data_IF_708771826700
#
_entry.id   IF_708771826700
#
_cell.length_a   1.000
_cell.length_b   1.000
_cell.length_c   1.000
_cell.angle_alpha   90.00
_cell.angle_beta   90.00
_cell.angle_gamma   90.00
#
_symmetry.space_group_name_H-M   'P 1'
#
loop_
_entity.id
_entity.type
_entity.pdbx_description
1 polymer ?
#
# COMPACT_ATOMS: atom_id res chain seq x y z
N UNK A 1 -46.40 14.77 5.90
CA UNK A 1 -45.42 13.42 6.17
C UNK A 1 -46.09 12.33 6.29
N UNK A 2 -46.96 11.42 5.29
CA UNK A 2 -47.61 10.14 5.51
C UNK A 2 -46.63 9.36 6.06
N UNK A 3 -47.51 9.46 7.45
CA UNK A 3 -46.89 7.92 8.48
C UNK A 3 -47.53 6.71 7.33
N UNK A 4 -46.76 5.87 6.46
CA UNK A 4 -47.33 4.61 5.92
C UNK A 4 -47.78 3.50 7.07
N UNK A 5 -48.80 3.71 7.24
CA UNK A 5 -49.76 2.76 8.06
C UNK A 5 -49.11 1.02 7.65
N UNK A 6 -48.72 1.15 8.66
CA UNK A 6 -47.73 -0.81 8.21
C UNK A 6 -48.92 -1.31 8.57
N UNK A 7 -49.22 -2.50 8.07
CA UNK A 7 -50.68 -3.12 8.06
C UNK A 7 -49.14 -4.38 8.55
N UNK A 8 -49.05 -4.06 10.07
CA UNK A 8 -49.22 -5.74 10.55
C UNK A 8 -50.24 -6.78 11.10
N UNK A 9 -49.63 -7.64 10.63
CA UNK A 9 -50.08 -8.92 11.07
C UNK A 9 -49.52 -9.17 12.01
N UNK A 10 -50.66 -9.14 13.57
CA UNK A 10 -50.30 -9.12 14.57
C UNK A 10 -50.54 -10.67 15.27
N UNK A 11 -50.74 -11.53 14.53
CA UNK A 11 -50.66 -13.00 14.87
C UNK A 11 -49.67 -13.60 14.17
N UNK A 12 -48.76 -12.93 13.12
CA UNK A 12 -47.64 -13.38 12.79
C UNK A 12 -46.83 -12.72 14.07
N UNK A 13 -46.46 -11.59 14.47
CA UNK A 13 -45.74 -11.06 15.22
C UNK A 13 -45.68 -12.19 16.71
N UNK A 14 -46.97 -12.64 17.24
CA UNK A 14 -47.12 -13.14 18.24
C UNK A 14 -46.28 -14.90 17.93
N UNK A 15 -46.11 -15.35 17.30
CA UNK A 15 -46.01 -16.13 16.36
C UNK A 15 -44.47 -16.38 16.56
N UNK A 16 -43.82 -15.06 15.63
CA UNK A 16 -42.80 -15.19 16.26
C UNK A 16 -41.75 -14.66 17.31
N UNK A 17 -42.27 -14.02 17.83
CA UNK A 17 -42.07 -13.74 19.97
C UNK A 17 -41.73 -14.97 20.34
N UNK A 18 -43.03 -16.15 19.91
CA UNK A 18 -43.11 -17.48 20.67
C UNK A 18 -42.06 -18.11 20.25
N UNK A 19 -41.65 -17.93 19.23
CA UNK A 19 -40.73 -19.11 18.49
C UNK A 19 -38.97 -18.19 19.10
N UNK A 20 -38.74 -17.27 19.13
CA UNK A 20 -38.04 -16.35 19.53
C UNK A 20 -37.53 -16.67 21.05
N UNK A 21 -39.18 -16.85 21.65
CA UNK A 21 -38.38 -17.08 23.57
C UNK A 21 -39.05 -19.03 23.81
N UNK A 22 -38.97 -19.74 22.55
CA UNK A 22 -38.69 -21.18 22.76
C UNK A 22 -37.16 -21.01 23.28
N UNK A 23 -37.19 -21.84 24.40
CA UNK A 23 -35.55 -22.00 25.16
C UNK A 23 -34.60 -23.32 23.93
N UNK A 24 -35.62 -24.11 23.38
CA UNK A 24 -34.41 -24.44 22.56
C UNK A 24 -34.32 -24.10 21.53
N UNK A 25 -35.00 -23.14 20.75
CA UNK A 25 -34.23 -21.80 19.43
C UNK A 25 -33.26 -21.15 20.19
N UNK A 26 -33.28 -20.42 21.50
CA UNK A 26 -32.36 -20.11 22.39
C UNK A 26 -30.69 -20.50 22.51
N UNK A 27 -31.33 -22.14 23.14
CA UNK A 27 -30.14 -23.00 23.06
C UNK A 27 -29.15 -23.29 21.89
N UNK A 28 -30.23 -23.57 20.50
CA UNK A 28 -29.90 -23.53 19.46
C UNK A 28 -28.90 -22.43 18.94
N UNK A 29 -29.24 -21.18 18.98
CA UNK A 29 -28.39 -19.99 18.53
C UNK A 29 -27.22 -19.63 19.35
N UNK A 30 -27.34 -20.31 20.79
CA UNK A 30 -26.03 -20.27 22.00
C UNK A 30 -25.24 -20.95 21.35
N UNK A 31 -25.17 -22.20 21.13
CA UNK A 31 -24.35 -23.50 21.06
C UNK A 31 -23.78 -22.90 19.22
N UNK A 32 -24.94 -22.11 18.24
CA UNK A 32 -24.35 -21.59 16.78
C UNK A 32 -23.41 -20.56 17.23
N UNK A 33 -23.09 -19.69 18.08
CA UNK A 33 -22.58 -18.54 18.53
C UNK A 33 -21.16 -19.26 19.21
N UNK A 34 -21.29 -20.30 19.83
CA UNK A 34 -19.83 -20.75 20.69
C UNK A 34 -19.36 -21.38 19.58
N UNK A 35 -19.70 -21.99 18.87
CA UNK A 35 -19.52 -22.96 17.29
C UNK A 35 -18.77 -21.78 16.58
N UNK A 36 -18.92 -20.72 16.04
CA UNK A 36 -18.39 -19.51 15.21
C UNK A 36 -17.52 -19.12 16.22
N UNK A 37 -17.29 -18.52 17.43
CA UNK A 37 -16.39 -18.39 18.05
C UNK A 37 -14.92 -18.62 18.07
N UNK A 38 -15.32 -20.21 18.50
CA UNK A 38 -14.28 -21.27 18.65
C UNK A 38 -13.70 -21.56 16.81
N UNK A 39 -14.84 -21.70 16.18
CA UNK A 39 -14.10 -21.64 14.51
C UNK A 39 -13.40 -20.43 14.31
N UNK A 40 -13.57 -19.15 14.67
CA UNK A 40 -12.98 -17.75 14.25
C UNK A 40 -11.80 -17.90 14.92
N UNK A 41 -11.44 -17.93 16.23
CA UNK A 41 -10.39 -18.39 16.73
C UNK A 41 -9.73 -19.60 16.45
N UNK A 42 -10.17 -20.62 15.81
CA UNK A 42 -8.82 -21.41 15.38
C UNK A 42 -8.57 -21.34 14.05
N UNK A 43 -9.47 -20.54 12.86
CA UNK A 43 -8.97 -19.83 12.13
C UNK A 43 -7.69 -19.28 12.23
N UNK A 44 -8.04 -17.68 13.26
CA UNK A 44 -6.95 -17.38 13.55
C UNK A 44 -5.70 -17.73 13.69
N UNK A 45 -5.39 -18.78 14.36
CA UNK A 45 -4.72 -19.20 15.32
C UNK A 45 -3.36 -20.23 13.88
N UNK A 46 -4.26 -20.51 13.05
CA UNK A 46 -3.98 -21.18 11.77
C UNK A 46 -3.00 -19.92 10.59
N UNK A 47 -3.45 -19.07 10.80
CA UNK A 47 -2.83 -17.84 10.18
C UNK A 47 -0.98 -17.85 10.73
N UNK A 48 -0.52 -17.35 9.13
CA UNK A 48 -0.64 -17.55 7.75
C UNK A 48 -0.58 -18.74 7.56
N UNK A 49 -1.24 -19.16 6.32
CA UNK A 49 -0.82 -20.81 5.85
C UNK A 49 0.32 -20.69 4.84
N UNK A 50 1.04 -21.54 5.20
CA UNK A 50 2.39 -21.68 4.27
C UNK A 50 1.98 -22.28 3.10
N UNK A 51 1.93 -21.92 1.85
CA UNK A 51 1.53 -23.17 0.53
C UNK A 51 2.92 -23.58 0.11
N UNK A 52 3.31 -24.48 0.10
CA UNK A 52 4.29 -25.69 0.05
C UNK A 52 4.83 -25.29 -1.98
N UNK A 53 3.71 -25.31 -2.59
CA UNK A 53 4.09 -25.05 -3.93
C UNK A 53 4.28 -23.83 -4.39
N UNK A 54 4.06 -22.93 -4.11
CA UNK A 54 4.27 -21.46 -4.19
C UNK A 54 5.31 -20.79 -3.06
N UNK A 55 5.84 -21.49 -1.98
CA UNK A 55 6.27 -20.95 -0.80
C UNK A 55 5.77 -19.63 -0.38
N UNK A 56 4.65 -18.89 -0.45
CA UNK A 56 4.18 -17.64 -0.24
C UNK A 56 3.24 -18.51 1.22
N UNK A 57 3.48 -17.51 1.74
CA UNK A 57 3.09 -17.74 3.51
C UNK A 57 1.43 -16.12 3.26
N UNK A 58 0.18 -17.29 3.25
CA UNK A 58 -0.58 -16.61 2.70
C UNK A 58 -1.71 -16.24 3.53
N UNK A 59 -2.26 -14.80 3.86
CA UNK A 59 -3.30 -14.29 4.31
C UNK A 59 -4.54 -14.21 3.71
N UNK A 60 -5.59 -13.19 4.87
CA UNK A 60 -6.53 -12.39 3.94
C UNK A 60 -6.07 -11.97 2.66
N UNK A 61 -6.88 -12.16 1.64
CA UNK A 61 -6.72 -11.21 0.58
C UNK A 61 -8.12 -10.77 0.08
N UNK A 62 -7.97 -9.16 -0.52
CA UNK A 62 -9.28 -8.88 -1.53
C UNK A 62 -9.34 -8.93 -2.81
N UNK A 63 -9.11 -10.20 -2.96
CA UNK A 63 -8.77 -10.20 -4.88
C UNK A 63 -10.75 -10.92 -5.35
N UNK A 64 -11.07 -11.20 -4.19
CA UNK A 64 -12.52 -11.67 -4.89
C UNK A 64 -13.47 -10.49 -4.60
N UNK A 65 -13.91 -10.05 -5.79
CA UNK A 65 -15.07 -9.21 -5.74
C UNK A 65 -16.47 -9.22 -6.58
N UNK A 66 -17.16 -9.08 -5.97
CA UNK A 66 -19.05 -9.07 -6.30
C UNK A 66 -18.81 -8.32 -7.70
N UNK A 67 -19.99 -9.05 -8.24
CA UNK A 67 -20.25 -7.84 -9.31
C UNK A 67 -20.96 -6.57 -9.31
N UNK A 68 -21.84 -6.53 -8.05
CA UNK A 68 -21.86 -5.33 -7.49
C UNK A 68 -21.16 -4.10 -7.31
N UNK A 69 -19.93 -4.22 -6.93
CA UNK A 69 -18.62 -3.76 -6.63
C UNK A 69 -18.26 -3.06 -7.83
N UNK A 70 -18.45 -3.80 -9.13
CA UNK A 70 -18.00 -2.96 -10.68
C UNK A 70 -18.45 -1.66 -10.98
N UNK A 71 -17.63 -0.69 -10.99
CA UNK A 71 -17.71 0.67 -11.51
C UNK A 71 -17.07 0.90 -12.66
N UNK A 72 -17.75 1.95 -13.71
CA UNK A 72 -17.36 2.35 -14.75
C UNK A 72 -15.78 2.50 -14.38
N UNK A 73 -14.76 2.38 -15.59
CA UNK A 73 -13.36 2.55 -15.74
C UNK A 73 -13.13 3.87 -15.57
N UNK A 74 -11.73 4.13 -14.59
CA UNK A 74 -11.87 5.44 -14.76
C UNK A 74 -10.46 5.93 -15.32
N UNK A 75 -10.46 4.76 -16.61
CA UNK A 75 -8.69 5.94 -17.15
C UNK A 75 -9.66 5.23 -18.64
N UNK A 76 -9.25 6.13 -20.04
CA UNK A 76 -9.34 5.60 -21.59
C UNK A 76 -8.70 4.51 -21.37
N UNK A 77 -9.87 3.17 -22.39
CA UNK A 77 -9.58 2.08 -22.44
C UNK A 77 -9.95 1.59 -21.12
N UNK A 78 -10.37 1.55 -20.13
CA UNK A 78 -10.59 0.48 -18.98
C UNK A 78 -12.23 0.45 -19.00
N UNK A 79 -12.63 -1.22 -19.10
CA UNK A 79 -14.07 -1.39 -19.01
C UNK A 79 -14.49 -1.58 -17.86
N UNK A 80 -14.26 -1.89 -16.70
CA UNK A 80 -14.36 -1.38 -15.15
C UNK A 80 -13.19 -1.37 -14.28
N UNK A 81 -13.82 -0.32 -13.03
CA UNK A 81 -12.98 -0.19 -12.13
C UNK A 81 -13.16 -1.25 -10.99
N UNK A 82 -12.88 -1.28 -9.56
CA UNK A 82 -13.03 -1.37 -8.64
C UNK A 82 -12.54 -0.67 -7.47
N UNK A 83 -13.35 -0.82 -6.09
CA UNK A 83 -13.13 -0.39 -4.74
C UNK A 83 -11.76 -0.81 -4.44
N UNK A 84 -10.81 0.51 -4.38
CA UNK A 84 -9.10 -0.18 -3.76
C UNK A 84 -8.98 0.19 -2.55
N UNK A 85 -8.02 -0.41 -1.84
CA UNK A 85 -7.96 -0.45 -0.44
C UNK A 85 -6.90 0.59 -0.10
N UNK A 86 -6.70 1.48 1.10
CA UNK A 86 -6.16 2.45 1.00
C UNK A 86 -4.99 1.76 1.83
N UNK A 87 -4.21 2.17 1.57
CA UNK A 87 -2.55 1.49 2.16
C UNK A 87 -1.92 2.30 2.50
N UNK A 88 -1.19 2.22 3.81
CA UNK A 88 0.24 3.03 4.25
C UNK A 88 1.37 2.04 4.19
N UNK A 89 2.54 2.45 3.88
CA UNK A 89 3.62 1.86 4.42
C UNK A 89 3.85 1.56 5.88
N UNK A 90 3.87 1.11 6.79
CA UNK A 90 4.53 1.49 8.26
C UNK A 90 5.78 1.66 7.83
N UNK A 91 6.22 3.65 8.95
CA UNK A 91 7.67 3.72 9.13
C UNK A 91 7.97 2.38 10.74
N UNK A 92 9.38 1.72 9.94
CA UNK A 92 9.61 1.17 11.25
C UNK A 92 11.21 1.91 11.30
N UNK A 93 11.24 1.56 12.38
CA UNK A 93 12.03 2.19 13.50
C UNK A 93 13.61 1.32 13.16
N UNK A 94 13.89 0.41 13.17
CA UNK A 94 14.85 -0.24 12.89
C UNK A 94 15.09 0.01 11.65
N UNK A 95 14.68 0.06 10.46
CA UNK A 95 15.08 0.76 8.86
C UNK A 95 15.79 2.19 8.45
N UNK A 96 15.35 3.10 10.17
CA UNK A 96 15.61 4.40 9.92
C UNK A 96 17.02 4.72 9.87
N UNK A 97 17.60 3.65 11.36
CA UNK A 97 18.70 2.90 11.93
C UNK A 97 19.40 1.87 10.92
N UNK A 98 19.81 2.41 9.96
CA UNK A 98 20.58 2.15 9.05
C UNK A 98 22.00 3.20 9.73
N UNK A 99 22.47 2.70 10.40
CA UNK A 99 24.69 2.87 10.42
C UNK A 99 24.43 3.46 9.14
N UNK A 100 24.72 4.28 8.77
CA UNK A 100 25.88 4.63 7.14
C UNK A 100 27.10 3.36 7.48
N UNK A 101 26.79 3.10 6.73
CA UNK A 101 28.11 1.67 6.38
C UNK A 101 29.62 2.31 7.11
N UNK A 102 30.49 1.61 7.80
CA UNK A 102 31.68 1.97 8.22
C UNK A 102 32.87 2.17 7.71
N UNK A 103 32.28 1.58 6.10
CA UNK A 103 32.90 1.77 5.36
C UNK A 103 33.10 2.85 4.32
N UNK A 104 33.84 3.28 4.18
CA UNK A 104 34.14 5.01 3.21
C UNK A 104 33.67 4.59 2.18
N UNK A 105 32.84 5.61 1.53
CA UNK A 105 32.29 5.78 -0.18
C UNK A 105 33.89 5.02 -0.83
N UNK A 106 33.68 4.07 -1.24
CA UNK A 106 34.49 3.40 -2.32
C UNK A 106 34.47 4.03 -3.19
N UNK A 107 35.47 5.11 -3.53
CA UNK A 107 35.68 5.81 -4.82
C UNK A 107 35.91 5.53 -6.04
N UNK A 108 36.31 4.20 -5.86
CA UNK A 108 36.38 3.31 -6.85
C UNK A 108 35.20 2.78 -7.80
N UNK A 109 34.97 3.29 -8.88
CA UNK A 109 33.75 3.08 -9.67
C UNK A 109 35.05 2.24 -10.70
N UNK A 110 34.67 0.89 -11.16
CA UNK A 110 35.23 0.23 -12.11
C UNK A 110 34.85 0.62 -13.48
N UNK A 111 33.69 1.18 -13.86
CA UNK A 111 33.65 1.60 -15.02
C UNK A 111 33.42 3.28 -14.80
N UNK A 112 34.10 3.33 -14.46
CA UNK A 112 34.22 5.26 -14.50
C UNK A 112 35.09 6.00 -15.45
N UNK A 113 35.27 5.55 -16.76
CA UNK A 113 35.91 5.34 -17.89
C UNK A 113 35.09 6.62 -18.85
N UNK A 114 33.41 6.72 -18.59
CA UNK A 114 32.58 6.81 -19.46
C UNK A 114 32.35 8.60 -18.80
N UNK A 115 33.57 9.20 -18.37
CA UNK A 115 32.52 10.78 -18.66
C UNK A 115 33.59 11.77 -19.71
N UNK A 116 33.15 12.53 -19.89
CA UNK A 116 32.93 13.02 -20.93
C UNK A 116 34.33 14.40 -20.49
N UNK A 117 35.52 14.54 -21.68
CA UNK A 117 36.70 15.04 -21.14
C UNK A 117 36.68 16.18 -20.00
N UNK A 118 37.46 16.40 -19.29
CA UNK A 118 38.33 17.27 -18.46
C UNK A 118 37.90 18.95 -19.33
N UNK A 119 37.93 19.56 -19.25
CA UNK A 119 38.16 21.26 -19.81
C UNK A 119 39.09 21.04 -19.72
N UNK A 120 39.85 22.18 -20.88
CA UNK A 120 41.63 22.02 -21.14
C UNK A 120 41.97 23.28 -19.92
N UNK A 121 42.84 22.55 -19.17
CA UNK A 121 43.61 22.62 -18.20
C UNK A 121 44.51 24.03 -19.59
N UNK A 122 44.79 25.69 -19.19
CA UNK A 122 45.67 26.82 -19.74
C UNK A 122 46.70 26.42 -19.07
N UNK A 123 47.99 25.77 -19.81
CA UNK A 123 49.14 26.00 -18.88
C UNK A 123 49.52 27.35 -18.79
N UNK A 124 50.65 27.77 -17.91
CA UNK A 124 50.86 28.74 -17.55
C UNK A 124 51.77 29.15 -18.47
N UNK A 125 51.87 30.06 -19.77
CA UNK A 125 52.97 30.93 -20.58
C UNK A 125 54.16 31.67 -19.90
N UNK A 126 55.16 30.75 -20.16
CA UNK A 126 56.36 31.67 -19.76
C UNK A 126 56.15 33.01 -19.69
N UNK A 127 56.99 33.57 -18.60
CA UNK A 127 56.92 35.03 -18.34
C UNK A 127 58.25 35.74 -19.21
N UNK A 128 58.28 37.10 -19.27
CA UNK A 128 59.46 38.24 -19.81
C UNK A 128 58.47 38.38 -21.20
N UNK A 129 58.56 39.56 -21.53
CA UNK A 129 58.58 41.04 -20.75
C UNK A 129 59.25 41.91 -21.62
N UNK A 130 57.92 42.94 -21.33
CA UNK A 130 58.59 44.06 -22.74
C UNK A 130 57.05 45.06 -23.08
N UNK A 131 56.77 45.94 -21.67
CA UNK A 131 56.22 47.32 -21.52
C UNK A 131 56.28 48.53 -22.91
N UNK A 132 55.16 48.78 -23.18
CA UNK A 132 54.55 49.98 -23.82
C UNK A 132 53.31 50.39 -23.78
N UNK A 133 52.70 50.58 -23.52
CA UNK A 133 50.86 51.87 -23.07
C UNK A 133 51.17 52.90 -23.91
N UNK A 134 50.17 53.21 -24.76
CA UNK A 134 49.60 54.28 -25.53
C UNK A 134 48.23 54.76 -26.28
N UNK A 135 47.48 54.40 -25.14
CA UNK A 135 46.35 56.10 -25.57
C UNK A 135 45.79 56.49 -26.83
N UNK A 136 44.61 56.53 -26.82
CA UNK A 136 44.03 57.29 -27.50
C UNK A 136 42.76 56.82 -29.17
N UNK A 137 41.65 57.24 -29.17
CA UNK A 137 40.43 57.80 -28.87
C UNK A 137 40.16 58.71 -30.11
N UNK A 138 38.73 58.07 -30.49
CA UNK A 138 38.16 59.01 -31.38
C UNK A 138 38.26 59.08 -33.14
N UNK A 139 36.80 59.07 -33.53
CA UNK A 139 36.64 59.22 -34.95
C UNK A 139 35.45 58.77 -35.33
#
# INVERSE_FOLDING_TARGET
MASSDLIVNVNNLEKIENFLNDSTYKEIIENSETFNTRLCLERRLRMPFLDPQTGVAQNHCALFMHSRHRIPGLKNGQVYSYPSARWRKSRRQYLLQKPHPPFPAYTHRPFGHLQPAPPASILPGSGIGGDRGGVGGGG
#
